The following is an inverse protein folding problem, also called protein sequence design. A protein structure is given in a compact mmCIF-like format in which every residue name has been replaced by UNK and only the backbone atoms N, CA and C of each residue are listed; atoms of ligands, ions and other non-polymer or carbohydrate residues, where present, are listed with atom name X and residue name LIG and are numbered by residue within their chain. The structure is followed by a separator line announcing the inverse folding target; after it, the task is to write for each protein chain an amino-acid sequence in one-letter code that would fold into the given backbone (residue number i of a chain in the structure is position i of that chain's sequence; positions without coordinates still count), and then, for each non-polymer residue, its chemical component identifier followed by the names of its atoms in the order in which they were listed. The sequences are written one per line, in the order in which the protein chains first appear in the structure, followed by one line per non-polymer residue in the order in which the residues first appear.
data_IF_692553428414
#
_entry.id   IF_692553428414
#
_cell.length_a   1.000
_cell.length_b   1.000
_cell.length_c   1.000
_cell.angle_alpha   90.00
_cell.angle_beta   90.00
_cell.angle_gamma   90.00
#
_symmetry.space_group_name_H-M   'P 1'
#
loop_
_entity.id
_entity.type
_entity.pdbx_description
1 polymer ?
#
# COMPACT_ATOMS: atom_id res chain seq x y z
N UNK A 1 15.03 29.02 0.30
CA UNK A 1 13.59 28.88 0.92
C UNK A 1 13.26 28.68 -0.09
N UNK A 2 12.86 29.32 -1.12
CA UNK A 2 11.78 28.63 -2.38
C UNK A 2 11.90 27.53 -2.78
N UNK A 3 13.25 27.36 -2.86
CA UNK A 3 13.76 25.80 -3.37
C UNK A 3 13.19 24.81 -2.60
N UNK A 4 13.27 24.93 -1.18
CA UNK A 4 12.82 24.09 -0.01
C UNK A 4 11.55 23.44 -0.06
N UNK A 5 10.64 24.44 -0.56
CA UNK A 5 9.10 24.92 -0.12
C UNK A 5 9.03 23.45 -1.99
N UNK A 6 9.78 24.22 -2.79
CA UNK A 6 9.05 23.39 -4.02
C UNK A 6 9.71 21.98 -3.84
N UNK A 7 10.86 21.47 -3.22
CA UNK A 7 10.88 20.28 -3.01
C UNK A 7 9.98 19.18 -1.79
N UNK A 8 9.74 19.98 -0.58
CA UNK A 8 8.34 19.65 0.10
C UNK A 8 7.15 19.38 -0.47
N UNK A 9 7.11 20.06 -1.37
CA UNK A 9 5.68 20.10 -2.23
C UNK A 9 5.57 18.60 -3.19
N UNK A 10 6.86 18.63 -3.92
CA UNK A 10 7.01 17.21 -4.78
C UNK A 10 7.32 16.06 -4.11
N UNK A 11 7.62 16.54 -2.92
CA UNK A 11 7.71 14.77 -1.83
C UNK A 11 6.18 14.59 -2.03
N UNK A 12 5.22 15.43 -1.04
CA UNK A 12 4.21 15.56 -0.91
C UNK A 12 2.89 14.99 -2.00
N UNK A 13 3.14 15.85 -3.20
CA UNK A 13 2.18 15.03 -4.44
C UNK A 13 2.88 13.84 -4.74
N UNK A 14 4.11 13.33 -4.67
CA UNK A 14 4.35 12.02 -4.92
C UNK A 14 3.82 11.10 -3.82
N UNK A 15 3.84 11.04 -2.81
CA UNK A 15 3.33 10.72 -1.52
C UNK A 15 1.94 10.36 -1.68
N UNK A 16 0.99 11.26 -2.43
CA UNK A 16 -0.26 11.28 -2.59
C UNK A 16 -0.28 10.33 -4.08
N UNK A 17 0.01 10.15 -4.81
CA UNK A 17 0.05 9.96 -6.02
C UNK A 17 0.48 8.29 -5.63
N UNK A 18 1.94 8.09 -4.86
CA UNK A 18 1.98 6.16 -4.01
C UNK A 18 0.80 5.78 -3.07
N UNK A 19 -0.18 6.75 -2.17
CA UNK A 19 -1.15 6.24 -1.70
C UNK A 19 -2.02 5.90 -2.72
N UNK A 20 -2.71 6.72 -3.79
CA UNK A 20 -3.47 6.38 -4.64
C UNK A 20 -2.91 5.20 -5.28
N UNK A 21 -2.34 4.86 -5.95
CA UNK A 21 -1.73 3.78 -6.77
C UNK A 21 -1.60 2.16 -5.37
N UNK A 22 -1.42 2.53 -4.12
CA UNK A 22 -1.38 1.47 -3.39
C UNK A 22 -3.16 1.18 -2.94
N UNK A 23 -3.95 2.07 -3.39
CA UNK A 23 -5.37 1.60 -2.86
C UNK A 23 -5.90 1.29 -4.65
N UNK A 24 -5.65 2.07 -5.33
CA UNK A 24 -5.89 0.73 -6.59
C UNK A 24 -5.22 -0.99 -7.00
N UNK A 25 -4.12 -1.07 -6.14
CA UNK A 25 -3.86 -2.09 -6.20
C UNK A 25 -4.83 -3.58 -5.05
N UNK A 26 -5.64 -2.64 -4.15
CA UNK A 26 -6.34 -3.56 -3.12
C UNK A 26 -7.82 -3.61 -3.68
N UNK A 27 -8.12 -2.95 -5.08
CA UNK A 27 -9.69 -2.54 -5.48
C UNK A 27 -9.45 -3.86 -6.58
N UNK A 28 -10.56 -5.45 -6.09
CA UNK A 28 -10.63 -6.23 -6.95
C UNK A 28 -10.94 -5.86 -8.18
N UNK A 29 -10.20 -5.91 -9.37
CA UNK A 29 -10.00 -5.94 -10.68
C UNK A 29 -10.29 -7.08 -11.22
N UNK A 30 -11.07 -7.72 -12.11
CA UNK A 30 -11.29 -9.13 -13.05
C UNK A 30 -9.81 -9.77 -13.16
N UNK A 31 -8.90 -9.23 -12.79
CA UNK A 31 -7.48 -9.63 -13.10
C UNK A 31 -7.02 -10.04 -11.69
N UNK A 32 -6.89 -11.67 -10.94
CA UNK A 32 -6.46 -11.86 -9.69
C UNK A 32 -4.84 -10.73 -9.29
N UNK A 33 -5.34 -10.45 -8.40
CA UNK A 33 -3.86 -9.57 -8.16
C UNK A 33 -3.48 -10.08 -6.65
N UNK A 34 -2.41 -10.48 -6.61
CA UNK A 34 -1.51 -11.39 -4.78
C UNK A 34 -1.58 -10.18 -4.03
N UNK A 35 -1.26 -8.99 -4.35
CA UNK A 35 -1.83 -7.95 -3.33
C UNK A 35 -3.02 -7.76 -3.00
N UNK A 36 -4.57 -8.64 -2.78
CA UNK A 36 -5.24 -8.83 -2.64
C UNK A 36 -5.57 -9.40 -1.14
N UNK A 37 -4.52 -10.02 -1.58
CA UNK A 37 -4.22 -10.83 0.13
C UNK A 37 -3.17 -10.14 1.14
N UNK A 38 -3.00 -9.69 0.79
CA UNK A 38 -1.73 -8.54 1.61
C UNK A 38 -2.44 -8.07 3.00
N UNK A 39 -3.77 -7.54 3.08
CA UNK A 39 -4.47 -7.89 4.06
C UNK A 39 -5.16 -8.91 4.64
N UNK A 40 -4.62 -10.23 4.76
CA UNK A 40 -5.97 -11.23 5.34
C UNK A 40 -4.89 -11.42 6.43
N UNK A 41 -5.12 -11.62 7.57
CA UNK A 41 -4.34 -12.43 8.87
C UNK A 41 -5.01 -13.49 8.89
N UNK A 42 -3.90 -14.57 9.46
CA UNK A 42 -4.64 -16.03 9.55
C UNK A 42 -3.80 -16.37 11.16
N UNK A 43 -5.14 -16.80 11.82
CA UNK A 43 -4.50 -17.22 13.09
C UNK A 43 -3.39 -18.80 12.66
N UNK A 44 -2.10 -18.25 13.15
CA UNK A 44 -1.01 -19.48 12.76
C UNK A 44 -0.52 -19.60 14.45
N UNK A 45 -1.26 -20.95 14.70
CA UNK A 45 -0.66 -21.53 16.11
C UNK A 45 -0.91 -20.21 17.17
N UNK A 46 -2.28 -19.48 17.24
CA UNK A 46 -2.53 -18.76 18.18
C UNK A 46 -2.10 -17.27 18.24
N UNK A 47 -1.50 -17.05 16.84
CA UNK A 47 -0.66 -15.71 16.64
C UNK A 47 -1.53 -14.96 15.14
N UNK A 48 -1.97 -14.34 14.84
CA UNK A 48 -2.55 -13.36 13.80
C UNK A 48 -1.49 -12.98 12.68
N UNK A 49 -1.14 -14.09 12.11
CA UNK A 49 0.40 -13.74 10.72
C UNK A 49 -0.45 -13.12 9.74
N UNK A 50 -0.02 -12.51 9.16
CA UNK A 50 -0.42 -11.80 7.58
C UNK A 50 -0.11 -13.23 7.01
N UNK A 51 -1.07 -13.16 5.91
CA UNK A 51 -1.31 -14.54 4.87
C UNK A 51 0.20 -14.72 4.25
N UNK A 52 0.99 -13.25 3.68
CA UNK A 52 1.66 -13.27 2.84
C UNK A 52 2.84 -13.97 3.08
N UNK A 53 3.10 -14.22 4.46
CA UNK A 53 4.47 -14.16 5.36
C UNK A 53 4.62 -16.25 6.05
N UNK A 54 3.20 -16.71 5.66
CA UNK A 54 3.02 -18.24 6.04
C UNK A 54 3.45 -19.14 4.50
#
# INVERSE_FOLDING_TARGET
MLDNLKTDIEARMTKSIGALSNAFKKIRTGRAHPSLLDGLTVSYYGSDTPLSQV
#
